data_IF_889584388780
#
_entry.id   IF_889584388780
#
_cell.length_a   1.000
_cell.length_b   1.000
_cell.length_c   1.000
_cell.angle_alpha   90.00
_cell.angle_beta   90.00
_cell.angle_gamma   90.00
#
_symmetry.space_group_name_H-M   'P 1'
#
loop_
_entity.id
_entity.type
_entity.pdbx_description
1 polymer ?
#
# COMPACT_ATOMS: atom_id res chain seq x y z
N UNK A 1 -20.44 -29.45 9.78
CA UNK A 1 -19.15 -29.47 10.08
C UNK A 1 -18.47 -28.39 10.26
N UNK A 2 -17.58 -28.16 10.97
CA UNK A 2 -17.46 -26.39 10.93
C UNK A 2 -16.06 -26.26 9.47
N UNK A 3 -15.92 -25.97 8.63
CA UNK A 3 -14.71 -25.89 8.00
C UNK A 3 -13.32 -25.32 9.08
N UNK A 4 -12.44 -25.65 8.99
CA UNK A 4 -11.33 -25.22 9.78
C UNK A 4 -11.18 -23.54 9.36
N UNK A 5 -10.77 -22.81 10.12
CA UNK A 5 -10.38 -21.55 9.52
C UNK A 5 -9.23 -20.88 9.07
N UNK A 6 -9.39 -20.36 7.87
CA UNK A 6 -7.82 -20.19 7.66
C UNK A 6 -6.93 -19.61 8.61
N UNK A 7 -5.78 -19.96 8.37
CA UNK A 7 -4.98 -19.28 9.22
C UNK A 7 -3.49 -19.06 8.65
N UNK A 8 -2.86 -18.14 9.03
CA UNK A 8 -1.56 -17.84 8.46
C UNK A 8 -0.64 -18.30 8.25
N UNK A 9 -0.24 -19.06 7.14
CA UNK A 9 1.25 -19.66 7.49
C UNK A 9 2.13 -18.33 7.68
N UNK A 10 2.68 -19.46 8.47
CA UNK A 10 4.21 -18.08 9.04
C UNK A 10 5.41 -18.24 7.99
N UNK A 11 5.12 -17.79 6.55
CA UNK A 11 6.26 -17.75 5.99
C UNK A 11 7.06 -15.80 6.67
N UNK A 12 8.41 -16.17 6.29
CA UNK A 12 9.05 -14.69 6.64
C UNK A 12 8.15 -13.70 6.18
N UNK A 13 7.66 -13.05 7.21
CA UNK A 13 7.31 -11.85 7.36
C UNK A 13 8.36 -10.97 6.38
N UNK A 14 7.34 -10.40 5.55
CA UNK A 14 8.42 -9.31 4.33
C UNK A 14 8.92 -8.19 5.60
N UNK A 15 10.10 -7.68 4.85
CA UNK A 15 10.61 -7.12 5.79
C UNK A 15 10.13 -5.25 5.82
N UNK A 16 10.11 -4.76 6.49
CA UNK A 16 9.57 -3.22 6.75
C UNK A 16 10.43 -2.41 5.56
N UNK A 17 9.70 -1.30 4.57
CA UNK A 17 9.95 -0.84 3.48
C UNK A 17 10.57 1.12 4.17
N UNK A 18 11.40 1.29 3.95
CA UNK A 18 11.77 2.50 4.47
C UNK A 18 11.78 3.54 3.12
N UNK A 19 11.23 3.15 1.57
CA UNK A 19 11.44 3.73 0.92
C UNK A 19 12.31 4.10 0.07
N UNK A 20 13.41 3.09 0.23
CA UNK A 20 14.69 3.00 -0.29
C UNK A 20 14.63 2.62 -2.01
N UNK A 21 14.93 3.13 -2.91
CA UNK A 21 14.72 2.38 -4.47
C UNK A 21 15.06 0.88 -4.72
N UNK A 22 16.28 0.65 -4.03
CA UNK A 22 17.23 -0.54 -4.24
C UNK A 22 16.51 -1.94 -3.82
N UNK A 23 15.88 -1.39 -2.57
CA UNK A 23 14.67 -2.26 -2.02
C UNK A 23 13.51 -2.53 -2.31
N UNK A 24 13.29 -1.95 -3.08
CA UNK A 24 11.96 -1.69 -3.81
C UNK A 24 11.47 -2.96 -4.29
N UNK A 25 11.98 -3.72 -5.42
CA UNK A 25 12.22 -4.90 -5.85
C UNK A 25 11.79 -5.63 -5.04
N UNK A 26 12.84 -5.67 -4.31
CA UNK A 26 12.89 -7.19 -2.98
C UNK A 26 11.68 -7.37 -2.19
N UNK A 27 11.39 -6.40 -2.07
CA UNK A 27 10.02 -5.76 -0.47
C UNK A 27 8.71 -6.62 -1.37
N UNK A 28 8.72 -5.66 -3.12
CA UNK A 28 7.51 -6.22 -3.66
C UNK A 28 7.43 -8.05 -4.10
N UNK A 29 8.76 -8.40 -4.25
CA UNK A 29 8.55 -10.06 -4.15
C UNK A 29 8.39 -11.17 -3.60
N UNK A 30 8.74 -10.08 -1.68
CA UNK A 30 8.41 -10.45 -0.71
C UNK A 30 6.88 -10.41 -0.24
N UNK A 31 6.53 -9.34 -0.50
CA UNK A 31 4.95 -9.00 -0.48
C UNK A 31 3.80 -10.13 -1.08
N UNK A 32 4.23 -10.22 -2.93
CA UNK A 32 3.69 -10.79 -3.61
C UNK A 32 3.69 -12.60 -3.23
N UNK A 33 4.59 -12.79 -2.41
CA UNK A 33 4.70 -14.47 -2.14
C UNK A 33 3.92 -14.59 -0.92
N UNK A 34 4.05 -13.25 0.24
CA UNK A 34 3.37 -13.86 1.03
C UNK A 34 2.00 -13.75 0.76
N UNK A 35 1.13 -12.49 -0.03
CA UNK A 35 -0.26 -12.69 -0.31
C UNK A 35 -0.22 -13.93 -1.14
N UNK A 36 0.54 -14.50 -1.67
CA UNK A 36 0.12 -15.55 -2.54
C UNK A 36 -0.07 -16.54 -1.69
N UNK A 37 1.10 -17.08 -0.72
CA UNK A 37 0.38 -17.97 0.38
C UNK A 37 -0.45 -18.01 0.95
N UNK A 38 -1.15 -16.94 1.03
CA UNK A 38 -2.06 -16.55 2.24
C UNK A 38 -3.39 -16.34 1.92
N UNK A 39 -3.27 -16.40 0.69
CA UNK A 39 -4.56 -16.22 -0.50
C UNK A 39 -5.69 -16.08 0.29
N UNK A 40 -6.28 -16.99 0.93
CA UNK A 40 -7.49 -17.33 1.47
C UNK A 40 -7.74 -16.33 2.40
N UNK A 41 -6.16 -15.60 3.15
CA UNK A 41 -6.73 -14.44 3.90
C UNK A 41 -6.80 -13.34 3.64
N UNK A 42 -5.75 -13.08 2.77
CA UNK A 42 -6.05 -11.79 2.20
C UNK A 42 -6.43 -11.83 0.83
N UNK A 43 -7.87 -12.26 1.05
CA UNK A 43 -9.12 -12.20 0.00
C UNK A 43 -9.35 -11.35 -0.65
N UNK A 44 -9.69 -10.05 -0.20
CA UNK A 44 -9.97 -8.86 -0.90
C UNK A 44 -8.64 -8.04 -1.37
N UNK A 45 -8.90 -6.80 -2.13
CA UNK A 45 -8.07 -5.90 -2.63
C UNK A 45 -7.68 -4.83 -1.19
N UNK A 46 -8.55 -4.28 0.11
CA UNK A 46 -8.52 -3.70 0.75
C UNK A 46 -7.81 -4.59 1.24
N UNK A 47 -7.89 -5.96 2.06
CA UNK A 47 -6.79 -6.25 3.39
C UNK A 47 -5.11 -6.70 2.36
N UNK A 48 -5.36 -6.74 1.02
CA UNK A 48 -3.61 -6.42 0.72
C UNK A 48 -3.19 -5.41 0.50
N UNK A 49 -3.98 -4.10 0.66
CA UNK A 49 -3.35 -2.58 0.70
C UNK A 49 -2.84 -2.18 2.02
N UNK A 50 -3.56 -2.40 2.93
CA UNK A 50 -3.57 -3.00 4.15
C UNK A 50 -2.57 -3.84 4.71
N UNK A 51 -2.13 -4.73 3.84
CA UNK A 51 -1.21 -5.66 4.86
C UNK A 51 0.61 -4.63 4.17
N UNK A 52 -0.02 -3.83 2.53
CA UNK A 52 1.23 -3.45 2.36
C UNK A 52 2.07 -2.21 3.31
N UNK A 53 0.84 -1.32 3.69
CA UNK A 53 0.91 -0.19 4.18
C UNK A 53 1.45 -0.86 5.05
N UNK A 54 1.28 -1.63 6.36
CA UNK A 54 1.47 -2.10 7.37
C UNK A 54 2.64 -2.20 7.41
N UNK A 55 3.67 -2.77 6.06
CA UNK A 55 4.90 -2.56 5.97
C UNK A 55 5.89 -1.36 5.24
N UNK A 56 4.95 -0.49 5.48
CA UNK A 56 5.77 0.63 5.30
C UNK A 56 6.07 2.02 5.91
N UNK A 57 7.23 1.53 6.63
CA UNK A 57 7.43 2.46 8.13
C UNK A 57 9.16 2.78 7.89
N UNK A 58 9.13 3.94 8.79
CA UNK A 58 10.39 4.75 8.14
C UNK A 58 10.73 5.36 6.96
N UNK A 59 12.05 6.09 7.34
CA UNK A 59 12.27 7.16 5.75
C UNK A 59 10.82 7.57 5.20
N UNK A 60 10.74 7.68 3.46
CA UNK A 60 10.04 8.34 2.95
C UNK A 60 8.75 7.29 2.98
N UNK A 61 8.55 6.48 2.76
CA UNK A 61 7.59 5.10 2.65
C UNK A 61 6.05 5.27 3.73
N UNK A 62 6.98 5.64 4.92
CA UNK A 62 5.66 6.03 6.28
C UNK A 62 5.05 7.27 5.85
N UNK A 63 5.66 8.82 5.93
CA UNK A 63 4.70 9.54 5.20
C UNK A 63 4.01 9.34 4.55
N UNK A 64 4.85 8.65 2.96
CA UNK A 64 3.32 8.72 1.90
C UNK A 64 2.03 7.43 2.05
N UNK A 65 2.48 6.44 3.24
CA UNK A 65 1.16 5.76 3.66
C UNK A 65 0.31 5.92 4.38
N UNK A 66 1.00 7.21 5.22
CA UNK A 66 0.07 8.39 5.69
C UNK A 66 -0.54 9.29 4.68
N UNK A 67 -0.22 9.74 4.05
CA UNK A 67 -0.55 10.40 3.22
C UNK A 67 -1.76 9.74 1.82
N UNK A 68 -1.41 8.56 2.00
CA UNK A 68 -2.14 7.25 0.77
C UNK A 68 -3.51 7.53 1.82
N UNK A 69 -3.28 6.85 3.14
CA UNK A 69 -4.58 6.56 4.11
C UNK A 69 -5.38 7.86 3.66
N UNK A 70 -4.34 9.51 4.02
CA UNK A 70 -5.32 10.61 4.23
C UNK A 70 -6.22 11.09 2.75
N UNK A 71 -6.03 9.86 1.83
CA UNK A 71 -6.35 10.34 0.40
C UNK A 71 -7.69 9.95 0.25
N UNK A 72 -7.53 8.43 0.53
CA UNK A 72 -8.96 7.45 0.62
C UNK A 72 -9.76 7.81 1.27
N UNK A 73 -9.93 8.61 2.53
CA UNK A 73 -10.74 8.84 3.43
C UNK A 73 -11.91 9.65 3.14
N UNK A 74 -13.43 8.91 3.14
CA UNK A 74 -14.58 9.34 2.17
C UNK A 74 -15.86 9.02 3.63
N UNK A 75 -16.51 10.30 3.65
CA UNK A 75 -17.48 9.98 4.70
C UNK A 75 -17.21 9.13 6.00
N UNK A 76 -16.18 9.35 6.63
CA UNK A 76 -15.81 8.88 7.40
C UNK A 76 -15.43 7.24 7.55
N UNK A 77 -15.60 6.42 6.28
CA UNK A 77 -14.68 5.35 6.16
C UNK A 77 -13.54 5.46 5.26
N UNK A 78 -12.30 4.20 5.15
CA UNK A 78 -11.61 4.31 4.40
C UNK A 78 -11.44 3.33 2.65
N UNK A 79 -12.24 4.11 1.90
CA UNK A 79 -12.08 3.33 0.62
C UNK A 79 -11.37 3.45 -0.51
N UNK A 80 -10.38 2.18 -1.00
CA UNK A 80 -9.14 1.78 -1.23
C UNK A 80 -9.89 1.65 -2.88
N UNK A 81 -8.70 1.69 -3.68
CA UNK A 81 -9.18 1.28 -5.14
C UNK A 81 -8.76 -0.05 -5.15
N UNK A 82 -8.41 -0.61 -6.41
CA UNK A 82 -7.61 -2.06 -6.73
C UNK A 82 -6.35 -2.64 -6.20
N UNK A 83 -6.40 -3.50 -5.80
CA UNK A 83 -4.69 -3.83 -4.96
C UNK A 83 -3.84 -3.29 -6.60
N UNK A 84 -4.20 -3.53 -7.72
CA UNK A 84 -3.44 -3.40 -9.13
C UNK A 84 -3.39 -2.22 -9.66
N UNK A 85 -4.47 -0.74 -8.98
CA UNK A 85 -4.02 0.10 -9.18
C UNK A 85 -2.98 1.03 -8.08
N UNK A 86 -2.89 0.64 -6.83
CA UNK A 86 -2.70 0.60 -5.30
C UNK A 86 -1.21 0.05 -6.26
N UNK A 87 -0.98 -0.49 -6.14
CA UNK A 87 0.40 -1.70 -6.96
C UNK A 87 1.57 -0.20 -8.00
N UNK A 88 0.16 0.42 -9.06
CA UNK A 88 1.11 1.23 -9.68
C UNK A 88 1.14 2.43 -9.06
N UNK A 89 0.34 3.18 -8.39
CA UNK A 89 0.69 3.88 -7.77
C UNK A 89 1.98 4.26 -6.48
N UNK A 90 2.06 2.92 -6.34
CA UNK A 90 3.12 2.22 -5.23
C UNK A 90 4.47 2.77 -5.73
N UNK A 91 4.44 1.94 -7.33
CA UNK A 91 5.62 2.00 -7.91
C UNK A 91 5.92 3.25 -8.26
N UNK A 92 4.77 4.16 -8.93
CA UNK A 92 5.54 5.09 -9.65
C UNK A 92 5.97 6.29 -8.47
N UNK A 93 5.58 6.30 -7.19
CA UNK A 93 5.96 7.00 -6.26
C UNK A 93 7.55 6.32 -5.71
N UNK A 94 7.64 5.36 -5.80
CA UNK A 94 9.02 4.80 -5.27
C UNK A 94 10.36 4.45 -6.32
N UNK A 95 9.91 4.42 -7.70
CA UNK A 95 10.52 4.34 -8.70
C UNK A 95 11.00 5.20 -9.69
N UNK A 96 10.55 6.79 -9.20
CA UNK A 96 10.43 7.66 -9.68
C UNK A 96 11.08 8.78 -8.65
N UNK A 97 11.76 8.66 -7.41
CA UNK A 97 11.56 9.51 -6.64
C UNK A 97 13.08 9.40 -6.15
N UNK A 98 14.06 10.57 -6.29
CA UNK A 98 14.73 11.58 -6.55
C UNK A 98 14.05 12.92 -6.01
N UNK A 99 12.34 13.12 -5.66
CA UNK A 99 11.41 14.09 -5.01
C UNK A 99 10.62 13.19 -4.29
N UNK A 100 10.79 12.80 -3.17
CA UNK A 100 9.35 12.26 -2.44
C UNK A 100 8.52 13.42 -1.98
N UNK A 101 9.00 14.49 -2.29
CA UNK A 101 8.02 16.44 -2.32
C UNK A 101 7.41 16.19 -3.86
N UNK A 102 7.51 15.43 -5.10
CA UNK A 102 6.76 15.60 -6.03
C UNK A 102 5.42 14.02 -5.94
N UNK A 103 5.68 13.55 -5.23
CA UNK A 103 5.01 12.16 -5.25
C UNK A 103 3.74 12.59 -3.90
N UNK A 104 4.28 13.54 -2.91
CA UNK A 104 3.45 14.18 -1.95
C UNK A 104 2.81 15.06 -2.87
N UNK A 105 3.32 15.98 -3.73
CA UNK A 105 2.32 17.07 -4.59
C UNK A 105 1.93 16.53 -5.64
N UNK A 106 1.83 15.58 -5.92
CA UNK A 106 0.22 14.86 -6.80
C UNK A 106 -0.24 14.26 -6.02
N UNK A 107 -0.25 13.40 -4.91
CA UNK A 107 -1.17 12.99 -4.25
C UNK A 107 -2.08 14.46 -3.19
N UNK A 108 -1.14 15.14 -2.91
CA UNK A 108 -2.15 16.34 -2.73
C UNK A 108 -2.65 17.29 -3.86
N UNK A 109 -2.26 17.31 -5.20
CA UNK A 109 -2.82 18.34 -6.60
C UNK A 109 -4.26 16.92 -6.65
N UNK A 110 -3.96 15.54 -6.25
CA UNK A 110 -5.39 14.77 -6.74
C UNK A 110 -6.25 14.95 -5.49
N UNK A 111 -6.59 15.13 -4.49
CA UNK A 111 -6.98 15.56 -3.34
C UNK A 111 -7.61 17.12 -3.49
N UNK A 112 -7.38 18.21 -3.99
CA UNK A 112 -7.77 19.03 -4.95
C UNK A 112 -8.32 19.41 -5.66
N UNK A 113 -8.17 18.51 -6.80
CA UNK A 113 -9.16 18.54 -7.98
C UNK A 113 -10.40 17.55 -7.11
N UNK A 114 -10.66 16.66 -6.49
CA UNK A 114 -11.99 16.49 -6.01
C UNK A 114 -12.81 17.52 -4.96
N UNK A 115 -12.27 18.70 -5.07
CA UNK A 115 -12.75 19.60 -3.56
C UNK A 115 -13.37 20.59 -4.72
N UNK A 116 -13.57 20.84 -5.91
CA UNK A 116 -14.02 22.08 -7.00
C UNK A 116 -15.15 21.67 -7.85
N UNK A 117 -16.39 21.35 -7.26
CA UNK A 117 -17.15 20.94 -7.80
C UNK A 117 -18.55 22.01 -6.45
N UNK A 118 -18.52 23.15 -6.42
CA UNK A 118 -19.52 23.77 -6.80
C UNK A 118 -18.94 25.82 -6.32
#
# INVERSE_FOLDING_TARGET
MQAPRPTELKLSTPKDYDGKREELRGFLLQIRLYLKANQEIYSTDDKKILFVLSHLKGGTAGPWAETYVYAHIQDDDIVFESFNEFIAEFQDAFEEVNTAGEALNKLRTMKQAGKTAD
#
